data_IF_018431450002
#
_entry.id   IF_018431450002
#
_cell.length_a   1.000
_cell.length_b   1.000
_cell.length_c   1.000
_cell.angle_alpha   90.00
_cell.angle_beta   90.00
_cell.angle_gamma   90.00
#
_symmetry.space_group_name_H-M   'P 1'
#
loop_
_entity.id
_entity.type
_entity.pdbx_description
1 polymer ?
#
# COMPACT_ATOMS: atom_id res chain seq x y z
N UNK A 1 -0.70 -20.22 -26.57
CA UNK A 1 0.31 -19.34 -25.74
C UNK A 1 -1.37 -18.72 -24.63
N UNK A 2 -0.98 -18.45 -23.31
CA UNK A 2 -1.94 -18.05 -22.11
C UNK A 2 -2.22 -16.58 -22.44
N UNK A 3 -3.67 -16.57 -23.22
CA UNK A 3 -3.61 -14.71 -23.99
C UNK A 3 -3.87 -13.77 -22.46
N UNK A 4 -4.03 -14.52 -21.57
CA UNK A 4 -4.36 -13.17 -20.44
C UNK A 4 -3.25 -12.84 -20.38
N UNK A 5 -3.70 -11.53 -19.96
CA UNK A 5 -2.97 -10.37 -19.08
C UNK A 5 -2.84 -10.68 -17.38
N UNK A 6 -1.52 -10.89 -17.32
CA UNK A 6 -1.28 -11.68 -15.62
C UNK A 6 -0.94 -10.36 -14.71
N UNK A 7 -1.93 -9.88 -14.53
CA UNK A 7 -2.03 -8.65 -13.74
C UNK A 7 -3.02 -9.04 -12.38
N UNK A 8 -2.07 -8.42 -11.20
CA UNK A 8 -2.42 -9.08 -9.59
C UNK A 8 -2.95 -7.82 -9.16
N UNK A 9 -4.22 -7.78 -8.19
CA UNK A 9 -4.44 -6.40 -7.59
C UNK A 9 -3.92 -6.54 -6.44
N UNK A 10 -3.56 -5.40 -6.30
CA UNK A 10 -3.29 -4.93 -4.97
C UNK A 10 -4.31 -4.53 -4.06
N UNK A 11 -4.74 -5.23 -3.15
CA UNK A 11 -5.89 -5.09 -2.29
C UNK A 11 -6.13 -3.69 -1.63
N UNK A 12 -6.80 -3.46 -0.83
CA UNK A 12 -7.56 -2.46 -0.01
C UNK A 12 -7.45 -2.84 1.45
N UNK A 13 -6.24 -1.73 1.71
CA UNK A 13 -6.14 -2.19 2.96
C UNK A 13 -7.68 -1.12 4.58
N UNK A 14 -8.39 -2.78 4.63
CA UNK A 14 -9.60 -1.87 5.16
C UNK A 14 -9.53 -2.63 6.80
N UNK A 15 -8.68 -1.68 7.76
CA UNK A 15 -8.71 -2.38 9.27
C UNK A 15 -10.10 -2.70 10.08
N UNK A 16 -10.74 -3.49 10.39
CA UNK A 16 -11.77 -4.40 10.72
C UNK A 16 -11.61 -3.68 12.36
N UNK A 17 -12.44 -2.69 12.91
CA UNK A 17 -11.82 -2.31 14.52
C UNK A 17 -12.39 -3.49 15.32
N UNK A 18 -12.38 -3.73 16.50
CA UNK A 18 -12.86 -4.40 17.16
C UNK A 18 -13.82 -3.59 18.54
N UNK A 19 -15.22 -4.37 18.56
CA UNK A 19 -15.82 -3.59 20.00
C UNK A 19 -15.22 -3.60 20.62
N UNK A 20 -15.30 -2.37 21.50
CA UNK A 20 -14.79 -2.32 23.26
C UNK A 20 -13.00 -2.58 23.27
N UNK A 21 -12.60 -2.21 22.22
CA UNK A 21 -11.36 -2.58 22.11
C UNK A 21 -10.70 -1.10 21.66
N UNK A 22 -9.51 -0.47 22.28
CA UNK A 22 -9.09 0.96 22.31
C UNK A 22 -7.98 1.05 21.31
N UNK A 23 -7.69 1.94 19.95
CA UNK A 23 -6.62 1.67 19.33
C UNK A 23 -6.39 3.41 19.53
N UNK A 24 -4.84 3.54 19.01
CA UNK A 24 -4.27 4.90 19.04
C UNK A 24 -2.87 4.53 18.37
N UNK A 25 -2.02 5.80 18.44
CA UNK A 25 -0.63 5.43 18.65
C UNK A 25 0.52 5.31 19.63
N UNK A 26 -0.34 5.81 20.81
CA UNK A 26 1.39 5.43 22.02
C UNK A 26 0.47 3.81 22.58
N UNK A 27 1.64 4.11 23.16
CA UNK A 27 1.08 2.77 24.90
C UNK A 27 0.40 1.39 23.89
N UNK A 28 -0.56 1.09 24.74
CA UNK A 28 -1.56 -0.35 24.70
C UNK A 28 -2.13 0.06 23.63
N UNK A 29 -3.19 1.03 23.35
CA UNK A 29 -3.78 1.20 21.78
C UNK A 29 -3.03 1.32 20.66
N UNK A 30 -1.51 1.87 21.08
CA UNK A 30 -0.80 2.03 19.66
C UNK A 30 -0.50 0.49 19.38
N UNK A 31 0.08 -0.78 20.11
CA UNK A 31 0.35 -2.27 20.22
C UNK A 31 -0.92 -2.92 19.65
N UNK A 32 -2.11 -2.34 20.36
CA UNK A 32 -3.50 -3.23 19.72
C UNK A 32 -3.87 -2.45 18.21
N UNK A 33 -3.14 -1.18 17.83
CA UNK A 33 -3.56 -1.05 16.26
C UNK A 33 -2.26 -1.53 15.49
N UNK A 34 -1.05 -1.53 16.10
CA UNK A 34 0.21 -2.27 14.95
C UNK A 34 -0.59 -3.64 14.75
N UNK A 35 -1.59 -4.02 15.58
CA UNK A 35 -1.37 -5.45 15.44
C UNK A 35 -2.31 -5.49 14.65
N UNK A 36 -3.14 -4.90 14.37
CA UNK A 36 -4.63 -4.88 13.73
C UNK A 36 -4.54 -4.83 12.11
N UNK A 37 -3.26 -3.47 12.05
CA UNK A 37 -2.96 -2.88 10.64
C UNK A 37 -2.19 -3.97 9.89
N UNK A 38 -1.19 -4.83 11.02
CA UNK A 38 -0.14 -5.77 10.45
C UNK A 38 -1.11 -7.18 10.09
N UNK A 39 -2.41 -7.29 10.87
CA UNK A 39 -3.00 -8.45 10.56
C UNK A 39 -4.08 -7.76 9.15
N UNK A 40 -4.10 -6.58 8.86
CA UNK A 40 -5.32 -5.94 7.93
C UNK A 40 -3.96 -5.89 6.52
N UNK A 41 -2.70 -5.88 6.67
CA UNK A 41 -2.06 -5.94 5.60
C UNK A 41 -1.00 -6.98 4.95
N UNK A 42 -1.65 -8.19 5.84
CA UNK A 42 -0.98 -9.35 5.75
C UNK A 42 0.24 -9.42 6.03
N UNK A 43 0.81 -8.45 6.77
CA UNK A 43 2.53 -7.91 7.53
C UNK A 43 3.37 -7.65 6.29
N UNK A 44 2.56 -6.82 5.60
CA UNK A 44 2.94 -6.11 4.51
C UNK A 44 2.83 -4.77 4.61
N UNK A 45 4.01 -3.77 4.08
CA UNK A 45 3.95 -1.99 4.03
C UNK A 45 2.80 -1.89 3.07
N UNK A 46 2.18 -0.79 3.80
CA UNK A 46 0.74 -0.43 3.40
C UNK A 46 0.93 0.41 1.80
N UNK A 47 2.33 1.07 1.46
CA UNK A 47 2.44 1.78 0.71
C UNK A 47 3.51 0.98 -0.12
N UNK A 48 4.48 -0.19 -0.06
CA UNK A 48 5.61 -0.21 -1.08
C UNK A 48 5.39 -2.03 -1.30
N UNK A 49 4.30 -2.32 -0.26
CA UNK A 49 4.13 -4.28 -0.24
C UNK A 49 5.36 -5.23 0.28
N UNK A 50 6.71 -4.17 0.81
CA UNK A 50 7.65 -4.87 1.36
C UNK A 50 6.80 -5.79 2.95
N UNK A 51 7.25 -6.70 3.13
CA UNK A 51 7.00 -7.67 4.30
C UNK A 51 7.98 -6.82 5.56
N UNK A 52 7.20 -6.46 6.42
CA UNK A 52 7.78 -5.32 7.74
C UNK A 52 7.98 -6.57 8.50
N UNK A 53 7.78 -7.97 8.59
CA UNK A 53 8.18 -8.57 9.74
C UNK A 53 8.52 -9.99 9.86
N UNK A 54 10.09 -10.65 10.06
CA UNK A 54 9.83 -12.12 9.78
C UNK A 54 10.89 -12.67 10.60
N UNK A 55 11.53 -13.53 10.60
CA UNK A 55 11.92 -14.29 12.06
C UNK A 55 13.17 -13.63 12.82
N UNK A 56 13.90 -12.72 11.80
CA UNK A 56 14.95 -11.96 12.13
C UNK A 56 14.82 -10.45 11.93
N UNK A 57 14.20 -9.97 11.90
CA UNK A 57 13.72 -8.51 11.15
C UNK A 57 12.47 -7.81 11.62
N UNK A 58 12.11 -7.00 11.96
CA UNK A 58 11.27 -6.26 12.55
C UNK A 58 11.13 -4.86 12.14
N UNK A 59 10.61 -4.60 10.97
CA UNK A 59 11.10 -2.72 10.63
C UNK A 59 9.31 -1.82 10.63
N UNK A 60 7.75 -2.46 10.53
CA UNK A 60 7.19 -2.21 10.34
C UNK A 60 6.88 -1.30 11.65
N UNK A 61 6.34 0.18 11.50
CA UNK A 61 5.41 0.65 12.27
C UNK A 61 5.10 1.70 12.30
N UNK A 62 3.76 1.75 13.11
CA UNK A 62 2.79 3.29 13.06
C UNK A 62 3.12 4.28 12.52
N UNK A 63 2.31 4.86 10.94
CA UNK A 63 2.83 6.41 10.39
C UNK A 63 1.66 7.34 10.15
N UNK A 64 1.82 7.88 10.39
CA UNK A 64 0.61 9.26 10.18
C UNK A 64 0.24 9.47 8.88
N UNK A 65 -0.81 9.10 8.10
CA UNK A 65 -0.97 9.31 6.95
C UNK A 65 -1.13 10.84 6.44
N UNK A 66 -1.87 11.49 7.26
CA UNK A 66 -1.45 13.19 6.93
C UNK A 66 -0.45 13.39 8.32
N UNK A 67 0.29 14.44 7.75
CA UNK A 67 1.18 14.78 8.64
C UNK A 67 0.46 15.19 9.94
N UNK A 68 0.86 14.50 11.19
CA UNK A 68 0.28 15.16 12.56
C UNK A 68 1.11 16.69 12.93
N UNK A 69 1.49 17.14 12.36
CA UNK A 69 2.05 18.15 12.83
C UNK A 69 1.46 19.33 12.14
N UNK A 70 0.46 19.29 11.29
CA UNK A 70 -0.75 20.25 10.88
C UNK A 70 -1.84 20.17 12.07
N UNK A 71 -2.23 19.33 12.83
CA UNK A 71 -2.28 19.80 13.81
C UNK A 71 -2.24 18.01 15.19
N UNK A 72 -1.18 18.57 15.78
CA UNK A 72 -0.38 17.69 16.78
C UNK A 72 -2.05 16.55 18.18
N UNK A 73 -2.49 17.76 18.38
CA UNK A 73 -3.53 17.63 19.21
C UNK A 73 -4.65 16.77 19.31
N UNK A 74 -5.34 16.80 17.47
CA UNK A 74 -6.19 15.99 17.10
C UNK A 74 -5.45 14.51 16.05
N UNK A 75 -4.20 15.01 15.38
CA UNK A 75 -4.01 14.10 14.34
C UNK A 75 -3.04 13.32 14.82
N UNK A 76 -2.22 13.07 16.03
CA UNK A 76 -1.63 12.06 17.00
C UNK A 76 -2.20 10.83 16.98
N UNK A 77 -3.71 10.95 17.89
CA UNK A 77 -4.24 9.44 18.11
C UNK A 77 -5.31 9.14 17.23
N UNK A 78 -5.50 9.79 16.01
CA UNK A 78 -6.37 9.79 15.31
C UNK A 78 -6.45 8.08 14.77
N UNK A 79 -6.78 7.48 15.20
CA UNK A 79 -7.16 5.88 14.47
C UNK A 79 -7.18 6.02 12.79
N UNK A 80 -7.67 6.68 12.57
CA UNK A 80 -8.33 6.58 10.99
C UNK A 80 -7.16 6.88 9.83
N UNK A 81 -6.25 7.85 10.91
CA UNK A 81 -5.33 8.69 10.29
C UNK A 81 -3.56 7.67 10.13
N UNK A 82 -3.61 6.49 11.30
CA UNK A 82 -2.44 5.46 11.20
C UNK A 82 -2.43 4.36 9.93
N UNK A 83 -1.74 4.39 9.49
CA UNK A 83 -0.74 3.29 8.82
C UNK A 83 0.26 2.69 9.35
N UNK A 84 0.28 1.47 8.65
CA UNK A 84 2.32 0.74 8.88
C UNK A 84 2.55 0.50 7.85
N UNK A 85 4.24 1.25 7.85
CA UNK A 85 4.83 1.04 6.68
C UNK A 85 5.94 0.75 7.03
N UNK A 86 6.90 0.78 6.44
CA UNK A 86 8.42 0.29 6.22
C UNK A 86 8.79 2.19 6.69
N UNK A 87 10.05 2.00 7.07
CA UNK A 87 10.99 3.05 7.16
C UNK A 87 11.57 3.84 5.82
N UNK A 88 11.59 3.30 5.14
CA UNK A 88 11.87 3.86 3.84
C UNK A 88 10.54 4.50 3.01
N UNK A 89 9.60 3.89 3.16
CA UNK A 89 8.06 4.69 2.51
C UNK A 89 8.22 5.75 3.51
N UNK A 90 7.87 5.48 5.25
CA UNK A 90 7.14 6.90 5.95
C UNK A 90 8.45 7.88 6.14
N UNK A 91 9.66 7.26 6.61
CA UNK A 91 10.59 8.13 6.88
C UNK A 91 11.33 9.02 5.96
N UNK A 92 11.42 8.27 4.54
CA UNK A 92 12.18 8.82 3.79
C UNK A 92 10.86 9.64 2.26
N UNK A 93 10.04 8.48 1.50
CA UNK A 93 9.67 8.63 0.33
C UNK A 93 8.10 9.86 0.37
N UNK A 94 7.83 9.59 1.87
CA UNK A 94 6.31 10.20 1.90
C UNK A 94 6.79 11.52 2.43
N UNK A 95 7.38 11.93 2.52
CA UNK A 95 8.37 13.44 3.58
C UNK A 95 9.01 13.84 2.29
N UNK A 96 9.29 13.44 1.26
CA UNK A 96 9.55 14.66 -0.25
C UNK A 96 8.32 14.98 -0.60
N UNK A 97 8.50 16.79 -0.64
CA UNK A 97 7.36 17.59 -0.80
C UNK A 97 6.52 18.09 0.29
N UNK A 98 6.85 17.23 1.41
CA UNK A 98 6.13 17.46 2.91
C UNK A 98 6.45 18.93 3.34
N UNK A 99 7.32 19.42 3.48
CA UNK A 99 7.33 21.21 3.91
C UNK A 99 6.55 22.04 2.61
N UNK A 100 7.02 21.86 1.36
CA UNK A 100 5.68 22.83 0.55
C UNK A 100 4.03 22.25 0.73
N UNK A 101 3.67 21.12 0.90
CA UNK A 101 2.34 20.69 0.98
C UNK A 101 1.89 21.28 2.25
N UNK A 102 2.71 21.15 3.41
CA UNK A 102 2.37 21.85 4.94
C UNK A 102 2.05 23.31 4.23
N UNK A 103 2.64 24.14 3.84
CA UNK A 103 2.64 25.38 3.88
C UNK A 103 1.01 25.55 2.84
N UNK A 104 0.74 25.17 1.95
CA UNK A 104 -0.17 24.80 1.03
C UNK A 104 -1.65 24.27 1.90
N UNK A 105 -1.12 23.82 2.75
CA UNK A 105 -2.54 23.47 3.56
C UNK A 105 -3.60 24.06 4.85
N UNK A 106 -2.67 25.16 5.02
CA UNK A 106 -2.95 26.27 6.24
C UNK A 106 -4.41 26.60 6.00
N UNK A 107 -5.27 26.85 4.99
CA UNK A 107 -6.79 27.51 5.11
C UNK A 107 -7.17 25.92 5.70
N UNK A 108 -7.02 24.84 5.16
CA UNK A 108 -7.40 23.49 5.23
C UNK A 108 -7.51 23.24 6.43
N UNK A 109 -5.76 23.47 7.22
CA UNK A 109 -5.94 23.59 9.05
C UNK A 109 -7.01 24.55 9.52
N UNK A 110 -7.27 25.43 9.52
CA UNK A 110 -8.09 26.08 10.06
C UNK A 110 -9.42 25.91 10.08
N UNK A 111 -10.16 25.35 9.09
CA UNK A 111 -11.25 24.86 8.93
C UNK A 111 -11.46 23.45 9.75
N UNK A 112 -10.34 22.32 9.50
CA UNK A 112 -10.32 21.11 10.37
C UNK A 112 -10.24 21.77 11.69
N UNK A 113 -9.46 22.76 12.25
CA UNK A 113 -9.27 22.87 13.67
C UNK A 113 -10.44 23.39 14.41
N UNK A 114 -11.25 24.23 13.70
CA UNK A 114 -12.61 24.91 13.50
C UNK A 114 -13.51 23.70 13.72
N UNK A 115 -13.40 22.85 13.42
CA UNK A 115 -14.64 21.76 13.21
C UNK A 115 -14.71 20.49 13.50
N UNK A 116 -13.36 20.26 14.36
CA UNK A 116 -12.90 18.77 14.78
C UNK A 116 -13.68 18.94 16.28
N UNK A 117 -14.66 18.01 16.63
CA UNK A 117 -15.01 17.55 17.97
C UNK A 117 -14.86 16.34 19.01
N UNK A 118 -13.54 15.49 18.05
CA UNK A 118 -13.09 14.38 19.16
C UNK A 118 -11.45 14.23 19.36
N UNK A 119 -11.08 13.80 20.47
CA UNK A 119 -9.59 14.17 20.51
C UNK A 119 -9.00 12.72 20.09
N UNK A 120 -9.18 12.35 19.04
CA UNK A 120 -8.89 11.06 18.29
C UNK A 120 -8.82 9.49 18.77
N UNK A 121 -9.13 9.67 20.12
CA UNK A 121 -8.95 8.55 20.77
C UNK A 121 -9.59 7.03 20.92
N UNK A 122 -10.87 7.61 20.33
CA UNK A 122 -12.40 6.73 19.55
C UNK A 122 -12.66 6.76 18.79
N UNK A 123 -11.97 6.98 17.52
CA UNK A 123 -12.22 7.11 16.30
C UNK A 123 -11.84 5.35 15.87
N UNK A 124 -12.87 5.38 15.03
CA UNK A 124 -12.77 4.23 14.25
C UNK A 124 -13.23 4.07 12.68
N UNK A 125 -13.92 5.28 12.58
CA UNK A 125 -13.82 5.86 11.05
C UNK A 125 -13.29 7.37 11.03
N UNK A 126 -14.06 7.21 9.53
CA UNK A 126 -13.51 9.20 9.11
C UNK A 126 -14.29 9.64 9.29
N UNK A 127 -14.11 10.56 10.32
CA UNK A 127 -15.22 11.83 10.61
C UNK A 127 -15.50 12.92 9.35
N UNK A 128 -16.32 13.26 9.29
CA UNK A 128 -16.25 14.18 8.26
C UNK A 128 -15.56 15.51 7.95
N UNK A 129 -15.10 16.17 9.03
CA UNK A 129 -13.35 17.19 9.46
C UNK A 129 -12.37 16.32 8.80
N UNK A 130 -12.34 15.45 9.35
CA UNK A 130 -11.26 14.64 9.02
C UNK A 130 -11.11 14.20 7.14
N UNK A 131 -11.99 13.49 6.80
CA UNK A 131 -12.53 13.70 5.16
C UNK A 131 -12.40 14.82 4.29
N UNK A 132 -12.74 16.01 5.21
CA UNK A 132 -12.65 17.23 4.16
C UNK A 132 -11.04 17.76 3.92
N UNK A 133 -10.19 17.58 5.97
CA UNK A 133 -8.47 17.80 5.54
C UNK A 133 -7.95 16.58 4.42
N UNK A 134 -8.77 15.18 4.84
CA UNK A 134 -8.20 14.34 3.57
C UNK A 134 -8.11 14.68 2.35
N UNK A 135 -9.12 15.08 1.90
CA UNK A 135 -9.13 15.81 0.08
C UNK A 135 -8.65 16.89 0.10
N UNK A 136 -8.82 17.96 0.87
CA UNK A 136 -7.55 19.04 0.31
C UNK A 136 -6.30 18.30 0.67
N UNK A 137 -5.63 17.57 1.28
CA UNK A 137 -4.14 17.09 1.28
C UNK A 137 -3.98 16.17 0.66
N UNK A 138 -4.76 15.28 0.20
CA UNK A 138 -4.85 14.88 -1.41
C UNK A 138 -4.49 15.38 -3.11
N UNK A 139 -4.98 16.54 -2.74
CA UNK A 139 -5.10 17.22 -3.65
C UNK A 139 -3.90 18.01 -4.24
N UNK A 140 -2.75 17.79 -3.04
CA UNK A 140 -1.58 18.47 -2.97
C UNK A 140 -0.51 17.64 -2.91
N UNK A 141 -0.70 16.41 -2.22
CA UNK A 141 0.34 15.54 -1.56
C UNK A 141 0.51 14.26 -3.15
N UNK A 142 -0.57 13.94 -3.74
CA UNK A 142 -0.79 12.79 -4.93
C UNK A 142 -0.87 11.97 -4.28
N UNK A 143 -0.55 11.28 -2.75
CA UNK A 143 -0.50 9.85 -2.50
C UNK A 143 -1.98 9.45 -1.79
N UNK A 144 -2.07 8.50 -2.44
CA UNK A 144 -3.16 7.00 -2.06
C UNK A 144 -3.06 7.02 -0.90
N UNK A 145 -3.57 7.21 -0.17
CA UNK A 145 -3.42 7.61 1.52
C UNK A 145 -3.89 5.97 2.37
N UNK A 146 -3.04 5.83 2.81
CA UNK A 146 -3.68 4.20 3.89
C UNK A 146 -3.74 4.54 5.01
N UNK A 147 -4.80 4.16 5.82
CA UNK A 147 -5.52 2.99 5.60
C UNK A 147 -6.88 3.75 4.70
N UNK A 148 -7.71 2.95 3.90
CA UNK A 148 -9.24 3.14 3.70
C UNK A 148 -8.75 3.77 1.71
N UNK A 149 -7.67 4.50 1.33
CA UNK A 149 -7.23 4.71 0.11
C UNK A 149 -7.94 6.09 -0.29
N UNK A 150 -7.96 6.40 -1.61
CA UNK A 150 -8.16 7.80 -2.23
C UNK A 150 -9.64 6.95 -3.27
N UNK A 151 -10.03 8.69 -3.91
CA UNK A 151 -11.24 8.27 -4.59
C UNK A 151 -10.36 9.56 -5.52
N UNK A 152 -10.93 9.69 -7.21
CA UNK A 152 -11.03 11.28 -7.67
C UNK A 152 -12.03 11.75 -7.56
N UNK A 153 -11.20 13.12 -7.29
CA UNK A 153 -12.75 13.95 -6.81
C UNK A 153 -13.33 14.30 -8.23
N UNK A 154 -13.54 14.40 -8.97
CA UNK A 154 -13.97 14.44 -10.56
C UNK A 154 -15.00 12.56 -11.16
N UNK A 155 -14.25 11.51 -10.82
CA UNK A 155 -14.64 10.62 -11.25
C UNK A 155 -15.50 9.34 -10.25
N UNK A 156 -15.19 9.69 -8.64
CA UNK A 156 -15.38 9.35 -7.91
C UNK A 156 -15.12 7.59 -7.73
N UNK A 157 -13.76 7.22 -8.77
CA UNK A 157 -13.46 6.04 -8.54
C UNK A 157 -12.35 5.90 -7.53
N UNK A 158 -12.34 4.88 -7.22
CA UNK A 158 -11.38 4.44 -6.61
C UNK A 158 -10.10 4.00 -6.72
N UNK A 159 -9.11 4.87 -6.15
CA UNK A 159 -7.76 4.52 -7.20
C UNK A 159 -7.13 3.42 -6.66
N UNK A 160 -7.07 2.48 -7.61
CA UNK A 160 -6.37 1.27 -7.58
C UNK A 160 -5.09 1.07 -7.92
N UNK A 161 -4.20 0.37 -7.48
CA UNK A 161 -3.16 0.02 -8.59
C UNK A 161 -3.26 -1.47 -8.72
N UNK A 162 -2.67 -2.18 -9.59
CA UNK A 162 -2.55 -3.55 -10.21
C UNK A 162 -0.96 -4.19 -10.22
N UNK A 163 -0.57 -5.23 -10.65
CA UNK A 163 0.79 -5.51 -10.27
C UNK A 163 0.82 -6.49 -11.78
N UNK A 164 1.78 -6.11 -12.95
CA UNK A 164 1.79 -6.56 -14.36
C UNK A 164 2.98 -7.61 -13.80
N UNK A 165 2.89 -8.84 -14.03
CA UNK A 165 3.44 -9.63 -13.78
C UNK A 165 4.39 -10.10 -14.78
N UNK A 166 4.15 -9.88 -16.23
CA UNK A 166 5.00 -10.09 -17.44
C UNK A 166 6.44 -8.85 -17.48
N UNK A 167 5.79 -7.26 -17.16
CA UNK A 167 6.75 -6.11 -17.26
C UNK A 167 7.49 -5.80 -15.84
N UNK A 168 6.89 -6.38 -14.94
CA UNK A 168 7.43 -6.84 -13.57
C UNK A 168 7.42 -5.15 -12.87
N UNK A 169 6.21 -4.31 -12.83
CA UNK A 169 5.47 -3.54 -12.88
C UNK A 169 4.19 -2.97 -12.19
N UNK A 170 3.96 -2.23 -11.71
CA UNK A 170 3.22 -1.67 -10.95
C UNK A 170 2.66 -0.52 -11.83
N UNK A 171 1.21 -0.26 -11.83
CA UNK A 171 0.48 0.20 -13.11
C UNK A 171 -0.93 0.42 -12.36
N UNK A 172 -1.59 1.47 -12.72
CA UNK A 172 -3.13 2.12 -12.53
C UNK A 172 -3.72 0.63 -12.77
N UNK A 173 -5.03 0.54 -11.67
CA UNK A 173 -5.89 -0.88 -12.38
C UNK A 173 -6.93 0.05 -13.91
N UNK A 174 -6.71 -1.80 -14.51
CA UNK A 174 -7.73 -1.82 -15.72
C UNK A 174 -8.67 -2.13 -15.52
N UNK A 175 -9.40 -2.56 -14.60
CA UNK A 175 -10.69 -2.55 -14.25
C UNK A 175 -11.22 -1.66 -13.97
N UNK A 176 -11.00 -0.25 -13.68
CA UNK A 176 -11.49 1.15 -13.55
C UNK A 176 -11.51 1.34 -15.08
N UNK A 177 -12.66 2.79 -15.47
CA UNK A 177 -12.57 3.50 -16.43
C UNK A 177 -11.61 4.82 -15.89
N UNK A 178 -10.69 4.87 -15.90
CA UNK A 178 -9.63 6.05 -15.29
C UNK A 178 -9.43 7.00 -16.49
N UNK A 179 -9.97 9.05 -16.24
CA UNK A 179 -9.41 9.25 -16.64
C UNK A 179 -7.89 9.44 -17.26
N UNK A 180 -7.52 10.77 -17.45
CA UNK A 180 -6.18 10.70 -17.75
C UNK A 180 -5.58 11.74 -16.29
N UNK A 181 -6.49 12.33 -15.72
CA UNK A 181 -6.17 13.22 -14.13
C UNK A 181 -6.35 12.75 -12.96
N UNK A 182 -7.05 10.81 -13.27
CA UNK A 182 -6.90 9.19 -12.35
C UNK A 182 -5.79 8.90 -12.43
N UNK A 183 -5.32 8.40 -13.54
CA UNK A 183 -3.87 8.01 -13.72
C UNK A 183 -2.69 8.95 -13.76
N UNK A 184 -2.30 9.63 -13.89
CA UNK A 184 -1.27 10.97 -13.68
C UNK A 184 -1.58 10.71 -12.06
N UNK A 185 -2.42 10.97 -10.96
CA UNK A 185 -2.92 10.83 -9.74
C UNK A 185 -1.91 9.53 -9.49
N UNK A 186 -2.34 8.13 -10.19
CA UNK A 186 -2.03 6.84 -9.14
C UNK A 186 -0.36 6.96 -10.18
N UNK A 187 0.23 6.78 -10.82
CA UNK A 187 1.08 7.28 -11.51
C UNK A 187 2.23 7.89 -10.70
N UNK A 188 1.95 9.03 -10.13
CA UNK A 188 3.02 9.97 -9.15
C UNK A 188 2.64 9.25 -7.68
N UNK A 189 1.71 8.64 -7.23
CA UNK A 189 1.89 7.83 -6.01
C UNK A 189 2.65 6.35 -6.75
N UNK A 190 2.67 5.64 -7.84
CA UNK A 190 3.79 4.60 -7.94
C UNK A 190 5.20 5.20 -7.91
N UNK A 191 5.54 6.54 -8.80
CA UNK A 191 6.48 7.21 -8.88
C UNK A 191 7.19 7.83 -7.45
N UNK A 192 6.09 8.17 -6.63
CA UNK A 192 6.47 8.79 -4.91
C UNK A 192 7.04 7.80 -4.09
N UNK A 193 6.61 6.29 -4.28
CA UNK A 193 7.08 5.45 -3.67
C UNK A 193 8.52 4.25 -4.05
N UNK A 194 8.61 5.27 -5.55
CA UNK A 194 9.43 4.41 -6.36
C UNK A 194 9.22 2.80 -6.89
N UNK A 195 8.12 2.76 -6.64
CA UNK A 195 7.93 1.32 -7.06
C UNK A 195 8.03 0.58 -8.05
N UNK A 196 8.36 1.02 -9.88
CA UNK A 196 9.10 0.87 -10.87
C UNK A 196 10.66 1.10 -10.58
N UNK A 197 11.16 1.83 -9.49
CA UNK A 197 12.37 2.21 -10.31
C UNK A 197 13.57 1.40 -9.83
N UNK A 198 14.40 1.57 -10.91
CA UNK A 198 15.69 0.21 -10.81
C UNK A 198 16.56 -0.53 -9.58
N UNK A 199 16.15 0.68 -8.64
CA UNK A 199 17.08 0.45 -7.30
C UNK A 199 16.01 -0.20 -6.60
N UNK A 200 14.54 0.22 -6.39
CA UNK A 200 13.82 0.01 -5.64
C UNK A 200 12.87 -1.13 -6.08
N UNK A 201 12.56 -1.37 -7.29
CA UNK A 201 11.73 -2.62 -7.94
C UNK A 201 12.25 -3.47 -7.38
N UNK A 202 10.70 -4.62 -6.68
CA UNK A 202 10.87 -5.77 -6.04
C UNK A 202 11.14 -6.92 -6.62
N UNK A 203 11.90 -7.49 -6.52
CA UNK A 203 12.61 -8.78 -7.44
C UNK A 203 11.46 -9.99 -6.80
N UNK A 204 11.13 -10.06 -5.62
CA UNK A 204 10.66 -11.51 -5.05
C UNK A 204 9.49 -12.07 -5.93
N UNK A 205 8.81 -11.42 -7.00
CA UNK A 205 7.96 -12.55 -8.03
C UNK A 205 9.20 -13.48 -8.85
N UNK A 206 10.27 -12.59 -9.16
CA UNK A 206 11.25 -13.39 -10.42
C UNK A 206 11.97 -14.60 -9.37
N UNK A 207 12.18 -14.25 -7.80
CA UNK A 207 13.11 -15.07 -6.71
C UNK A 207 12.09 -16.64 -6.72
N UNK A 208 10.90 -15.91 -6.45
CA UNK A 208 9.69 -17.36 -6.51
C UNK A 208 9.63 -17.96 -7.51
N UNK A 209 9.58 -17.13 -8.70
CA UNK A 209 9.38 -18.11 -10.39
C UNK A 209 10.99 -19.00 -10.52
N UNK A 210 12.23 -18.83 -10.18
CA UNK A 210 12.98 -19.60 -9.95
C UNK A 210 12.83 -20.81 -9.39
N UNK A 211 12.53 -20.38 -7.88
CA UNK A 211 12.64 -21.54 -6.95
C UNK A 211 11.24 -22.40 -7.25
N UNK A 212 10.10 -21.94 -8.10
CA UNK A 212 9.29 -22.88 -8.41
C UNK A 212 9.70 -23.82 -9.38
N UNK A 213 10.36 -23.22 -10.52
CA UNK A 213 10.88 -23.82 -11.97
C UNK A 213 11.80 -24.91 -11.36
N UNK A 214 12.78 -24.68 -10.27
CA UNK A 214 14.05 -25.14 -9.74
C UNK A 214 12.77 -26.61 -9.10
N UNK A 215 12.02 -26.35 -8.55
CA UNK A 215 11.17 -27.31 -8.01
C UNK A 215 10.59 -28.09 -8.65
N UNK A 216 10.55 -28.31 -10.29
CA UNK A 216 9.45 -28.98 -11.30
C UNK A 216 8.09 -28.44 -11.30
N UNK A 217 7.63 -26.87 -10.77
CA UNK A 217 6.49 -26.45 -10.89
C UNK A 217 5.89 -27.03 -9.28
N UNK A 218 6.58 -26.64 -8.26
CA UNK A 218 6.33 -27.50 -7.20
C UNK A 218 6.13 -26.45 -6.11
N UNK A 219 5.46 -25.45 -5.21
CA UNK A 219 5.89 -24.43 -3.53
C UNK A 219 5.19 -24.55 -2.89
N UNK A 220 5.53 -24.41 -1.79
CA UNK A 220 4.75 -24.13 -0.50
C UNK A 220 3.97 -23.01 -0.37
N UNK A 221 2.80 -23.17 -0.53
CA UNK A 221 1.63 -22.32 -0.15
C UNK A 221 2.15 -21.16 1.20
N UNK A 222 2.44 -21.59 2.26
CA UNK A 222 2.78 -20.47 3.42
C UNK A 222 3.98 -20.28 3.38
N UNK A 223 4.99 -20.38 2.16
CA UNK A 223 6.46 -20.06 2.39
C UNK A 223 6.30 -18.21 2.50
N UNK A 224 7.16 -17.71 3.08
CA UNK A 224 7.14 -15.83 3.09
C UNK A 224 8.13 -15.41 1.84
N UNK A 225 7.55 -14.71 1.27
CA UNK A 225 9.03 -13.75 0.57
C UNK A 225 8.28 -12.14 0.78
N UNK A 226 9.68 -11.59 0.48
CA UNK A 226 9.89 -10.19 1.02
C UNK A 226 8.58 -9.03 0.50
N UNK A 227 8.10 -9.82 -0.83
CA UNK A 227 6.95 -8.65 -0.74
C UNK A 227 5.68 -9.37 -1.31
N UNK A 228 4.39 -8.45 -0.81
CA UNK A 228 3.06 -9.49 -0.86
C UNK A 228 2.82 -9.68 -2.33
N UNK A 229 3.15 -8.90 -3.44
CA UNK A 229 3.08 -9.55 -5.11
C UNK A 229 2.93 -11.08 -5.07
N UNK A 230 4.07 -11.98 -4.28
CA UNK A 230 4.42 -13.09 -4.52
C UNK A 230 2.72 -13.91 -3.72
N UNK A 231 2.70 -13.59 -2.63
CA UNK A 231 1.20 -14.15 -2.24
C UNK A 231 -0.20 -13.96 -3.23
N UNK A 232 -0.18 -12.59 -3.64
CA UNK A 232 -1.22 -12.70 -4.44
C UNK A 232 -1.30 -13.56 -5.75
N UNK A 233 0.37 -13.55 -6.19
CA UNK A 233 0.12 -14.44 -7.27
C UNK A 233 -0.13 -16.01 -6.92
N UNK A 234 0.78 -16.17 -5.71
CA UNK A 234 0.14 -17.49 -5.35
C UNK A 234 -0.93 -18.20 -5.25
N UNK A 235 -2.17 -16.81 -4.22
CA UNK A 235 -3.40 -17.42 -4.34
C UNK A 235 -4.24 -17.37 -5.99
N UNK A 236 -3.55 -16.31 -7.26
CA UNK A 236 -4.03 -16.57 -8.23
C UNK A 236 -3.70 -17.91 -9.22
N UNK A 237 -2.76 -18.40 -8.91
CA UNK A 237 -2.60 -19.89 -9.53
C UNK A 237 -2.60 -21.08 -8.50
N UNK A 238 -3.60 -20.73 -7.27
CA UNK A 238 -4.10 -21.64 -6.51
C UNK A 238 -4.83 -22.88 -7.36
N UNK A 239 -4.93 -24.07 -6.92
CA UNK A 239 -5.62 -25.01 -7.15
C UNK A 239 -4.93 -25.03 -9.22
N UNK A 240 -4.41 -24.53 -9.50
CA UNK A 240 -3.56 -24.94 -10.85
C UNK A 240 -2.62 -26.00 -10.77
N UNK A 241 -2.85 -27.17 -12.10
CA UNK A 241 -1.97 -28.19 -11.88
C UNK A 241 -0.43 -27.74 -12.19
N UNK A 242 -0.07 -28.66 -11.27
CA UNK A 242 1.69 -28.89 -11.44
C UNK A 242 2.50 -27.96 -13.09
N UNK A 243 2.17 -29.09 -14.00
CA UNK A 243 2.74 -28.94 -15.02
C UNK A 243 1.80 -26.96 -15.79
N UNK A 244 1.02 -26.83 -15.39
CA UNK A 244 0.45 -25.38 -16.15
C UNK A 244 1.45 -24.45 -15.48
N UNK A 245 1.53 -24.57 -14.27
CA UNK A 245 2.36 -23.69 -13.49
C UNK A 245 3.77 -23.29 -13.29
N UNK A 246 4.11 -24.78 -13.60
CA UNK A 246 5.87 -24.85 -14.42
C UNK A 246 5.83 -23.37 -15.04
N UNK A 247 4.90 -24.44 -16.15
CA UNK A 247 4.85 -23.54 -17.60
C UNK A 247 5.08 -22.18 -17.40
N UNK A 248 3.98 -21.64 -16.68
CA UNK A 248 3.66 -20.10 -16.67
C UNK A 248 5.07 -19.57 -15.90
N UNK A 249 5.49 -20.29 -14.84
CA UNK A 249 6.54 -19.45 -14.39
C UNK A 249 7.69 -19.55 -15.53
N UNK A 250 8.05 -20.27 -16.00
CA UNK A 250 9.09 -20.31 -17.28
C UNK A 250 9.02 -19.45 -18.46
N UNK A 251 7.75 -19.13 -18.73
CA UNK A 251 7.45 -17.96 -19.79
C UNK A 251 7.67 -16.91 -18.80
N UNK A 252 7.28 -16.51 -17.62
CA UNK A 252 7.80 -15.16 -16.50
C UNK A 252 8.88 -15.06 -16.36
N UNK A 253 9.37 -16.11 -15.97
CA UNK A 253 11.20 -16.36 -16.22
C UNK A 253 12.03 -16.19 -17.40
N UNK A 254 11.66 -16.12 -18.62
CA UNK A 254 12.23 -15.65 -20.24
C UNK A 254 11.57 -14.31 -20.29
N UNK A 255 10.79 -13.60 -19.73
CA UNK A 255 10.49 -12.33 -19.92
C UNK A 255 11.76 -11.33 -18.69
N UNK A 256 11.86 -11.89 -17.23
CA UNK A 256 12.48 -11.30 -16.18
C UNK A 256 13.88 -11.31 -16.69
N UNK A 257 14.78 -12.40 -17.07
CA UNK A 257 15.69 -12.21 -18.02
C UNK A 257 16.49 -11.02 -18.53
N UNK A 258 15.51 -10.41 -19.43
CA UNK A 258 15.19 -9.54 -20.02
C UNK A 258 15.21 -7.80 -19.39
N UNK A 259 14.52 -7.87 -18.34
CA UNK A 259 14.04 -6.93 -17.35
C UNK A 259 14.94 -6.59 -15.96
N UNK A 260 15.65 -7.81 -16.01
CA UNK A 260 16.67 -7.65 -14.93
C UNK A 260 18.07 -7.79 -15.06
N UNK A 261 18.72 -8.64 -16.15
CA UNK A 261 20.37 -8.31 -16.64
C UNK A 261 20.79 -7.53 -17.19
N UNK A 262 19.76 -6.39 -17.51
CA UNK A 262 20.29 -5.05 -17.99
C UNK A 262 20.92 -4.26 -16.96
#
# INVERSE_FOLDING_TARGET
MIEENWLLDIPSFLPEYEAGMNYGYKNKPGKNLETLLRKTSNNHCMYCYSLLKNDRVNIGHLEHSIEKNLDEEHLTECTPNIAIACPNCNLSLKRVGEQERLEKLEEAKKEFVLEVQCDGKECKVECESYKKLKKEYCKKSRIILQPFGVKGENSNQEYRIQYDVYNAEFVPSQKYSYSDEDIDYIEHHINQFKLNDAGFKTKALADFVEDVIEADGKYRENSEYPNYIVDLFKEKIKGMEQEKVLRLCEQIHIKNITLFRS
#
